data_IF_733208454061
#
_entry.id   IF_733208454061
#
_cell.length_a   1.000
_cell.length_b   1.000
_cell.length_c   1.000
_cell.angle_alpha   90.00
_cell.angle_beta   90.00
_cell.angle_gamma   90.00
#
_symmetry.space_group_name_H-M   'P 1'
#
loop_
_entity.id
_entity.type
_entity.pdbx_description
1 polymer ?
#
# COMPACT_ATOMS: atom_id res chain seq x y z
N UNK A 1 9.57 -5.41 -4.64
CA UNK A 1 9.33 -7.13 -4.92
C UNK A 1 9.16 -7.96 -3.50
N UNK A 2 8.57 -9.05 -3.65
CA UNK A 2 8.82 -10.23 -2.43
C UNK A 2 9.49 -11.74 -3.73
N UNK A 3 10.74 -11.72 -3.01
CA UNK A 3 10.88 -12.94 -3.16
C UNK A 3 10.95 -14.05 -2.17
N UNK A 4 11.02 -15.41 -2.98
CA UNK A 4 11.90 -16.70 -2.03
C UNK A 4 12.99 -17.13 -2.60
N UNK A 5 13.15 -17.77 -1.69
CA UNK A 5 14.65 -18.81 -1.94
C UNK A 5 14.21 -20.39 -2.63
N UNK A 6 15.03 -20.83 -3.92
CA UNK A 6 14.52 -22.18 -4.32
C UNK A 6 15.63 -23.22 -4.39
N UNK A 7 15.40 -24.19 -4.25
CA UNK A 7 16.47 -24.92 -4.30
C UNK A 7 17.16 -25.32 -5.63
N UNK A 8 17.97 -25.57 -6.02
CA UNK A 8 18.81 -26.25 -7.28
C UNK A 8 17.94 -27.47 -7.89
N UNK A 9 17.37 -28.17 -7.50
CA UNK A 9 16.62 -29.43 -8.03
C UNK A 9 15.02 -28.86 -8.94
N UNK A 10 15.06 -27.82 -8.52
CA UNK A 10 13.16 -26.76 -8.91
C UNK A 10 13.91 -25.96 -9.57
N UNK A 11 14.94 -25.48 -9.36
CA UNK A 11 15.50 -24.03 -10.65
C UNK A 11 16.24 -25.20 -11.93
N UNK A 12 16.49 -26.13 -11.71
CA UNK A 12 16.69 -26.92 -13.17
C UNK A 12 15.48 -27.30 -13.81
N UNK A 13 14.11 -27.58 -13.18
CA UNK A 13 12.91 -27.61 -13.39
C UNK A 13 12.42 -26.87 -14.15
N UNK A 14 12.66 -25.36 -13.84
CA UNK A 14 11.83 -24.18 -13.74
C UNK A 14 12.94 -23.50 -15.65
N UNK A 15 14.04 -24.00 -15.81
CA UNK A 15 14.55 -23.72 -17.00
C UNK A 15 16.16 -23.31 -16.69
N UNK A 16 16.62 -23.19 -15.49
CA UNK A 16 18.03 -22.52 -15.09
C UNK A 16 18.66 -23.94 -16.08
N UNK A 17 19.83 -23.10 -16.45
CA UNK A 17 21.31 -24.10 -17.21
C UNK A 17 21.92 -24.35 -16.16
N UNK A 18 22.46 -25.43 -16.92
CA UNK A 18 23.27 -26.03 -16.21
C UNK A 18 24.89 -25.33 -15.89
N UNK A 19 25.18 -24.04 -16.34
CA UNK A 19 26.23 -23.71 -16.50
C UNK A 19 25.59 -23.08 -15.45
N UNK A 20 24.86 -21.99 -15.40
CA UNK A 20 24.43 -20.93 -14.16
C UNK A 20 24.62 -21.76 -12.70
N UNK A 21 24.04 -23.12 -12.78
CA UNK A 21 23.68 -23.81 -11.61
C UNK A 21 25.32 -24.37 -11.17
N UNK A 22 26.82 -24.87 -11.91
CA UNK A 22 27.76 -24.68 -11.53
C UNK A 22 28.70 -23.50 -11.22
N UNK A 23 28.31 -22.06 -11.69
CA UNK A 23 28.33 -21.00 -11.56
C UNK A 23 27.72 -20.77 -9.81
N UNK A 24 26.64 -20.71 -9.71
CA UNK A 24 26.21 -20.16 -8.16
C UNK A 24 26.54 -21.57 -7.50
N UNK A 25 27.00 -22.93 -7.56
CA UNK A 25 27.44 -23.87 -7.02
C UNK A 25 29.10 -23.94 -6.41
N UNK A 26 29.54 -23.33 -7.27
CA UNK A 26 30.94 -22.37 -6.65
C UNK A 26 31.35 -21.39 -6.19
N UNK A 27 30.17 -20.01 -6.78
CA UNK A 27 30.33 -19.13 -6.00
C UNK A 27 29.93 -19.04 -4.06
N UNK A 28 28.73 -20.21 -3.82
CA UNK A 28 28.51 -20.53 -2.57
C UNK A 28 28.48 -21.78 -2.28
N UNK A 29 29.42 -22.28 -1.94
CA UNK A 29 29.46 -23.49 -1.68
C UNK A 29 28.69 -24.29 -0.38
N UNK A 30 28.78 -23.96 0.44
CA UNK A 30 27.86 -23.93 1.57
C UNK A 30 26.06 -23.63 1.29
N UNK A 31 25.69 -22.71 0.39
CA UNK A 31 24.43 -22.78 0.29
C UNK A 31 23.66 -22.39 -0.91
N UNK A 32 23.35 -23.22 -2.22
CA UNK A 32 23.29 -23.10 -3.41
C UNK A 32 21.70 -22.84 -3.25
N UNK A 33 21.82 -21.37 -3.24
CA UNK A 33 20.08 -20.85 -3.88
C UNK A 33 20.11 -19.83 -4.86
N UNK A 34 19.12 -19.59 -5.55
CA UNK A 34 18.58 -18.65 -6.28
C UNK A 34 17.18 -18.29 -5.45
N UNK A 35 16.82 -17.08 -6.09
CA UNK A 35 15.76 -16.24 -5.66
C UNK A 35 14.80 -16.33 -6.77
N UNK A 36 13.47 -16.84 -6.54
CA UNK A 36 12.79 -16.48 -7.30
C UNK A 36 11.46 -15.34 -6.87
N UNK A 37 10.88 -14.40 -8.26
CA UNK A 37 9.83 -13.73 -7.52
C UNK A 37 8.78 -14.41 -7.45
N UNK A 38 7.87 -13.87 -6.16
CA UNK A 38 6.58 -14.60 -5.67
C UNK A 38 6.01 -13.51 -6.08
N UNK A 39 5.88 -12.10 -5.79
CA UNK A 39 4.89 -11.50 -6.00
C UNK A 39 5.72 -9.89 -6.20
N UNK A 40 5.04 -9.42 -7.06
CA UNK A 40 5.54 -7.94 -8.10
C UNK A 40 4.57 -6.77 -6.92
N UNK A 41 5.01 -5.61 -6.93
CA UNK A 41 3.91 -4.43 -5.83
C UNK A 41 3.61 -3.62 -7.09
N UNK A 42 2.18 -3.38 -7.16
CA UNK A 42 2.09 -2.14 -7.80
C UNK A 42 2.42 -0.79 -7.64
N UNK A 43 2.91 -0.29 -9.01
CA UNK A 43 4.23 0.66 -9.10
C UNK A 43 3.59 1.96 -8.43
N UNK A 44 4.25 2.63 -8.07
CA UNK A 44 3.34 4.65 -8.14
C UNK A 44 2.92 5.02 -9.05
N UNK A 45 2.31 5.68 -9.25
CA UNK A 45 1.23 6.53 -9.83
C UNK A 45 2.88 7.17 -11.11
N UNK A 46 2.76 7.03 -12.38
CA UNK A 46 3.66 7.82 -12.93
C UNK A 46 4.67 7.06 -13.48
N UNK A 47 4.79 6.07 -12.89
CA UNK A 47 5.94 4.70 -13.41
C UNK A 47 5.50 4.08 -14.77
N UNK A 48 6.32 4.52 -15.41
CA UNK A 48 6.06 4.46 -16.75
C UNK A 48 6.37 2.95 -16.97
N UNK A 49 5.59 2.39 -17.87
CA UNK A 49 5.67 0.74 -18.17
C UNK A 49 6.77 0.25 -19.28
N UNK A 50 7.59 1.44 -19.87
CA UNK A 50 8.56 1.28 -20.68
C UNK A 50 9.44 0.41 -20.51
N UNK A 51 10.28 0.34 -19.12
CA UNK A 51 10.96 -0.56 -18.49
C UNK A 51 10.53 -2.05 -18.39
N UNK A 52 11.10 -2.82 -18.64
CA UNK A 52 10.95 -4.10 -18.48
C UNK A 52 10.71 -4.83 -16.51
N UNK A 53 9.68 -4.91 -16.21
CA UNK A 53 9.56 -5.38 -15.03
C UNK A 53 9.51 -6.76 -14.39
N UNK A 54 9.99 -7.24 -13.43
CA UNK A 54 9.83 -8.55 -12.78
C UNK A 54 7.82 -9.05 -12.97
N UNK A 55 8.36 -10.11 -13.61
CA UNK A 55 6.95 -10.97 -13.19
C UNK A 55 7.13 -11.88 -12.30
N UNK A 56 5.63 -12.45 -11.70
CA UNK A 56 5.70 -13.52 -10.60
C UNK A 56 6.12 -14.87 -11.26
N UNK A 57 7.15 -15.82 -10.47
CA UNK A 57 7.97 -16.96 -11.57
C UNK A 57 9.35 -16.42 -11.63
N UNK A 58 9.95 -15.03 -12.05
CA UNK A 58 11.09 -14.54 -12.68
C UNK A 58 12.11 -15.15 -11.57
N UNK A 59 13.23 -15.95 -12.07
CA UNK A 59 13.88 -16.59 -11.11
C UNK A 59 15.27 -15.53 -11.68
N UNK A 60 16.04 -14.82 -10.73
CA UNK A 60 17.26 -13.70 -10.63
C UNK A 60 18.64 -14.49 -10.40
N UNK A 61 19.27 -14.35 -11.51
CA UNK A 61 20.92 -14.89 -11.75
C UNK A 61 21.71 -13.69 -11.25
N UNK A 62 21.82 -12.85 -11.71
CA UNK A 62 22.41 -11.72 -11.73
C UNK A 62 21.84 -10.42 -11.95
N UNK A 63 22.39 -9.34 -11.16
CA UNK A 63 22.23 -8.20 -11.30
C UNK A 63 23.25 -7.11 -11.50
N UNK A 64 23.13 -6.16 -12.49
CA UNK A 64 24.67 -5.65 -13.00
C UNK A 64 26.03 -6.57 -12.91
N UNK A 65 25.79 -7.60 -13.79
CA UNK A 65 26.78 -8.67 -13.95
C UNK A 65 27.11 -9.79 -12.81
N UNK A 66 26.77 -8.67 -11.29
CA UNK A 66 26.73 -9.86 -10.15
C UNK A 66 25.72 -10.67 -10.04
N UNK A 67 26.67 -12.28 -9.70
CA UNK A 67 25.35 -13.26 -9.42
C UNK A 67 24.85 -12.90 -7.95
N UNK A 68 23.77 -13.22 -7.91
CA UNK A 68 23.10 -13.18 -6.78
C UNK A 68 22.76 -14.80 -6.13
N UNK A 69 23.39 -14.91 -4.94
CA UNK A 69 23.08 -16.15 -4.03
C UNK A 69 23.10 -15.98 -2.39
N UNK A 70 23.38 -14.44 -1.99
CA UNK A 70 23.07 -14.31 -1.20
C UNK A 70 21.96 -12.84 -1.42
N UNK A 71 20.71 -12.30 0.40
CA UNK A 71 19.99 -11.50 0.42
C UNK A 71 21.31 -10.47 0.15
N UNK A 72 22.28 -10.62 0.51
CA UNK A 72 22.67 -9.04 1.15
C UNK A 72 23.90 -8.69 -0.34
N UNK A 73 23.84 -9.60 -1.48
CA UNK A 73 24.06 -8.89 -2.86
C UNK A 73 22.60 -8.69 -3.52
N UNK A 74 22.02 -8.43 -2.90
CA UNK A 74 20.55 -7.42 -3.50
C UNK A 74 20.61 -6.32 -3.15
N UNK A 75 21.57 -5.67 -1.90
CA UNK A 75 22.02 -4.57 -1.32
C UNK A 75 22.11 -3.22 -2.54
N UNK A 76 22.58 -3.58 -3.88
CA UNK A 76 23.07 -3.11 -4.86
C UNK A 76 21.93 -2.21 -5.38
N UNK A 77 20.84 -2.39 -5.12
CA UNK A 77 19.79 -1.89 -5.55
C UNK A 77 19.15 -0.50 -4.54
N UNK A 78 20.10 0.05 -3.73
CA UNK A 78 20.08 1.02 -2.79
C UNK A 78 20.86 2.10 -3.34
N UNK A 79 21.92 1.75 -4.15
CA UNK A 79 22.68 2.48 -4.96
C UNK A 79 22.44 3.06 -5.99
N UNK A 80 21.10 2.56 -6.81
CA UNK A 80 21.07 2.56 -7.74
C UNK A 80 19.76 2.95 -8.35
N UNK A 81 19.44 3.58 -9.10
CA UNK A 81 17.70 3.99 -9.79
C UNK A 81 17.29 2.65 -10.88
N UNK A 82 18.43 2.23 -11.79
CA UNK A 82 18.24 1.15 -12.68
C UNK A 82 19.25 0.08 -13.01
N UNK A 83 18.54 -0.92 -12.29
CA UNK A 83 19.16 -2.38 -12.46
C UNK A 83 19.50 -2.87 -13.64
N UNK A 84 20.19 -3.36 -13.92
CA UNK A 84 20.46 -4.71 -15.71
C UNK A 84 20.53 -5.79 -14.72
N UNK A 85 18.78 -6.81 -14.79
CA UNK A 85 18.89 -8.35 -14.04
C UNK A 85 19.18 -9.30 -15.48
N UNK A 86 19.63 -9.89 -15.21
CA UNK A 86 19.39 -11.22 -15.92
C UNK A 86 18.62 -12.25 -15.02
N UNK A 87 17.70 -12.22 -15.82
CA UNK A 87 16.42 -13.71 -15.03
C UNK A 87 16.41 -14.82 -16.33
N UNK A 88 15.59 -15.67 -15.58
CA UNK A 88 14.89 -17.20 -16.23
C UNK A 88 13.88 -16.84 -16.05
N UNK A 89 12.94 -16.44 -17.29
CA UNK A 89 11.35 -16.21 -17.30
C UNK A 89 11.12 -17.34 -18.04
N UNK A 90 10.01 -18.33 -17.49
CA UNK A 90 9.55 -19.28 -18.74
C UNK A 90 10.79 -20.67 -19.42
N UNK A 91 11.74 -20.45 -18.53
CA UNK A 91 12.62 -21.61 -18.91
C UNK A 91 13.79 -20.60 -20.13
N UNK A 92 13.31 -19.67 -19.99
CA UNK A 92 14.42 -18.97 -21.16
C UNK A 92 15.37 -17.73 -20.19
N UNK A 93 16.39 -17.16 -20.72
CA UNK A 93 17.45 -16.58 -20.45
C UNK A 93 17.50 -15.18 -20.70
N UNK A 94 16.89 -14.17 -20.19
CA UNK A 94 16.60 -12.55 -20.71
C UNK A 94 17.27 -11.63 -19.97
N UNK A 95 17.71 -10.74 -20.39
CA UNK A 95 18.03 -9.21 -19.44
C UNK A 95 17.06 -8.28 -19.34
N UNK A 96 16.69 -8.07 -18.30
CA UNK A 96 15.85 -6.66 -18.30
C UNK A 96 16.14 -5.24 -17.45
N UNK A 97 15.81 -4.15 -17.61
CA UNK A 97 16.03 -2.98 -16.96
C UNK A 97 14.92 -2.93 -15.98
N UNK A 98 16.00 -2.93 -14.99
CA UNK A 98 14.35 -2.92 -13.79
C UNK A 98 14.70 -1.44 -12.88
N UNK A 99 13.71 -0.61 -12.68
CA UNK A 99 13.84 0.77 -12.26
C UNK A 99 13.70 0.25 -10.87
N UNK A 100 14.66 0.73 -9.77
CA UNK A 100 14.35 0.75 -8.52
C UNK A 100 13.63 1.75 -7.61
N UNK A 101 12.76 1.69 -6.43
CA UNK A 101 12.13 2.54 -5.89
C UNK A 101 12.53 3.28 -4.85
N UNK A 102 12.49 4.40 -4.53
CA UNK A 102 13.09 4.60 -3.42
C UNK A 102 11.83 4.44 -2.12
N UNK A 103 12.25 3.69 -0.87
CA UNK A 103 11.64 3.15 -0.11
C UNK A 103 10.92 3.87 0.51
N UNK A 104 11.24 5.81 0.61
CA UNK A 104 10.42 6.38 1.08
C UNK A 104 8.94 6.70 0.65
N UNK A 105 8.93 6.49 -0.66
CA UNK A 105 7.45 6.58 -1.68
C UNK A 105 6.58 5.67 -0.77
N UNK A 106 7.14 4.10 -0.50
CA UNK A 106 6.34 3.11 -0.15
C UNK A 106 6.19 3.72 1.28
N UNK A 107 6.20 4.16 1.97
CA UNK A 107 5.89 4.45 3.82
C UNK A 107 4.80 5.29 3.55
N UNK A 108 4.25 5.65 4.96
CA UNK A 108 3.39 6.23 5.43
C UNK A 108 4.06 7.82 6.41
N UNK A 109 4.10 8.68 5.26
CA UNK A 109 3.86 9.98 5.24
C UNK A 109 3.10 11.06 5.42
N UNK A 110 1.96 10.53 5.27
CA UNK A 110 0.75 11.78 4.91
C UNK A 110 -0.47 10.63 5.46
N UNK A 111 -1.15 11.14 6.25
CA UNK A 111 -2.81 10.42 6.52
C UNK A 111 -3.29 11.65 7.03
N UNK A 112 -4.48 11.67 6.46
CA UNK A 112 -5.97 12.36 6.68
C UNK A 112 -7.27 11.83 7.25
N UNK A 113 -7.59 12.28 8.02
CA UNK A 113 -8.50 12.01 9.21
C UNK A 113 -10.06 12.54 8.73
N UNK A 114 -11.23 11.98 8.37
CA UNK A 114 -12.63 12.53 7.39
C UNK A 114 -13.45 11.91 8.20
N UNK A 115 -14.53 12.45 8.65
CA UNK A 115 -15.88 11.83 9.06
C UNK A 115 -15.63 10.34 9.04
N UNK A 116 -14.56 10.02 10.35
CA UNK A 116 -13.72 9.07 10.99
C UNK A 116 -13.29 7.86 10.21
N UNK A 117 -13.03 8.41 8.69
CA UNK A 117 -12.27 7.16 8.20
C UNK A 117 -10.67 7.46 7.98
N UNK A 118 -9.76 6.79 8.24
CA UNK A 118 -8.75 6.81 8.36
C UNK A 118 -7.91 7.04 6.82
N UNK A 119 -7.25 7.95 5.69
CA UNK A 119 -6.71 7.66 4.85
C UNK A 119 -5.63 7.75 4.65
N UNK A 120 -4.83 7.09 4.08
CA UNK A 120 -3.55 7.34 3.60
C UNK A 120 -2.88 6.68 2.28
N UNK A 121 -1.82 7.24 1.84
CA UNK A 121 -1.11 6.16 0.13
C UNK A 121 -1.36 4.87 0.65
N UNK A 122 -1.89 3.78 -0.30
CA UNK A 122 -1.42 2.89 -0.03
C UNK A 122 -0.32 2.07 0.65
N UNK A 123 0.31 1.53 1.11
CA UNK A 123 1.44 1.04 1.94
C UNK A 123 1.80 0.02 1.30
N UNK A 124 3.15 -0.53 1.79
CA UNK A 124 4.04 -1.57 0.72
C UNK A 124 3.18 -3.19 0.62
N UNK A 125 2.39 -3.28 1.78
CA UNK A 125 1.61 -4.92 1.83
C UNK A 125 0.24 -4.99 0.85
N UNK A 126 -0.72 -3.59 0.58
CA UNK A 126 -1.38 -3.10 -0.41
C UNK A 126 -1.16 -3.42 -1.07
N UNK A 127 -0.18 -2.66 -2.07
CA UNK A 127 0.38 -2.77 -3.05
C UNK A 127 0.65 -4.12 -3.58
N UNK A 128 1.55 -4.98 -2.84
CA UNK A 128 2.03 -6.49 -3.22
C UNK A 128 0.36 -7.18 -3.28
N UNK A 129 -0.46 -6.52 -2.81
CA UNK A 129 -1.82 -7.39 -3.11
C UNK A 129 -2.68 -7.29 -4.05
N UNK A 130 -2.68 -5.70 -4.59
CA UNK A 130 -3.55 -5.48 -6.06
C UNK A 130 -2.36 -5.41 -7.51
N UNK A 131 -3.36 -5.97 -8.02
CA UNK A 131 -2.81 -5.50 -9.57
C UNK A 131 -2.85 -4.44 -10.08
N UNK A 132 -3.68 -3.22 -9.45
CA UNK A 132 -4.04 -1.91 -10.14
C UNK A 132 -3.95 -1.03 -9.26
N UNK A 133 -3.34 -0.18 -9.65
CA UNK A 133 -3.40 1.36 -8.09
C UNK A 133 -4.88 2.16 -8.89
N UNK A 134 -5.99 2.32 -8.10
CA UNK A 134 -7.25 2.91 -8.44
C UNK A 134 -6.92 4.34 -8.44
N UNK A 135 -6.25 4.70 -6.81
CA UNK A 135 -6.51 5.88 -6.31
C UNK A 135 -4.93 5.92 -5.20
N UNK A 136 -4.61 7.02 -4.92
CA UNK A 136 -3.30 7.29 -3.86
C UNK A 136 -4.94 7.12 -2.57
N UNK A 137 -5.94 7.15 -2.01
CA UNK A 137 -6.56 7.64 -1.43
C UNK A 137 -6.88 6.30 -1.13
N UNK A 138 -6.36 5.40 0.02
CA UNK A 138 -6.66 4.18 0.52
C UNK A 138 -7.06 4.41 1.89
N UNK A 139 -7.99 3.69 1.90
CA UNK A 139 -9.34 3.68 3.13
C UNK A 139 -8.57 2.58 4.53
N UNK A 140 -7.47 3.17 5.58
CA UNK A 140 -6.83 2.46 5.74
C UNK A 140 -7.68 1.88 7.54
N UNK A 141 -8.67 2.53 8.10
CA UNK A 141 -9.48 2.28 9.12
C UNK A 141 -10.84 3.20 9.26
N UNK A 142 -11.37 2.72 10.04
CA UNK A 142 -12.58 3.45 10.30
C UNK A 142 -12.93 3.69 11.89
N UNK A 143 -13.27 4.44 12.19
CA UNK A 143 -13.88 5.01 13.46
C UNK A 143 -15.34 4.30 13.76
N UNK A 144 -15.79 3.16 14.78
CA UNK A 144 -17.02 2.98 14.88
C UNK A 144 -18.07 4.14 15.39
N UNK A 145 -19.19 4.56 15.44
CA UNK A 145 -20.45 5.51 14.90
C UNK A 145 -19.53 7.18 14.31
N UNK A 146 -19.03 6.92 13.92
CA UNK A 146 -18.78 7.41 12.72
C UNK A 146 -19.39 7.67 11.30
N UNK A 147 -19.59 8.42 11.05
CA UNK A 147 -20.23 8.79 9.55
C UNK A 147 -19.65 7.34 8.08
N UNK A 148 -18.60 7.54 8.37
CA UNK A 148 -18.08 6.71 7.46
C UNK A 148 -18.19 4.99 8.00
N UNK A 149 -18.88 4.70 8.95
CA UNK A 149 -19.04 3.48 9.73
C UNK A 149 -19.96 3.06 8.97
N UNK A 150 -21.16 4.35 9.53
CA UNK A 150 -22.85 5.08 9.17
C UNK A 150 -23.20 4.55 7.80
N UNK A 151 -22.46 5.12 7.40
CA UNK A 151 -22.96 4.84 5.39
C UNK A 151 -21.95 3.53 4.57
N UNK A 152 -21.30 2.61 5.44
CA UNK A 152 -20.25 1.66 4.60
C UNK A 152 -19.46 1.71 4.45
N UNK A 153 -18.57 3.02 4.06
CA UNK A 153 -17.10 3.30 3.99
C UNK A 153 -16.06 2.47 4.98
N UNK A 154 -15.71 1.38 4.10
CA UNK A 154 -14.73 0.50 4.92
C UNK A 154 -13.74 0.67 4.38
N UNK A 155 -12.61 0.06 5.32
CA UNK A 155 -11.27 -0.40 4.97
C UNK A 155 -11.23 -0.89 3.63
N UNK A 156 -10.04 -1.34 2.99
CA UNK A 156 -9.41 -1.71 1.86
C UNK A 156 -10.22 -0.90 0.87
N UNK A 157 -10.95 -0.11 0.71
CA UNK A 157 -11.68 0.63 0.13
C UNK A 157 -10.54 1.81 -0.52
N UNK A 158 -10.73 2.14 -2.11
CA UNK A 158 -10.08 3.18 -2.98
C UNK A 158 -10.83 4.10 -3.00
N UNK A 159 -10.97 5.62 -2.66
CA UNK A 159 -11.86 6.46 -2.86
C UNK A 159 -11.11 7.20 -3.97
N UNK A 160 -11.85 7.41 -5.36
CA UNK A 160 -12.01 7.72 -6.80
C UNK A 160 -12.04 8.71 -7.17
N UNK A 161 -13.33 9.51 -6.25
CA UNK A 161 -13.86 10.65 -6.67
C UNK A 161 -14.76 11.21 -5.37
N UNK A 162 -14.49 12.66 -5.20
CA UNK A 162 -15.25 13.73 -4.45
C UNK A 162 -16.48 14.47 -5.22
N UNK A 163 -17.76 13.80 -5.27
CA UNK A 163 -19.14 14.72 -5.96
C UNK A 163 -18.22 15.00 -7.29
N UNK A 164 -18.19 13.95 -8.04
CA UNK A 164 -17.66 13.29 -9.00
C UNK A 164 -16.46 14.10 -9.41
N UNK A 165 -15.78 14.68 -8.85
CA UNK A 165 -14.09 15.57 -8.96
C UNK A 165 -13.36 14.11 -8.98
N UNK A 166 -12.38 13.47 -9.87
CA UNK A 166 -11.16 12.74 -9.24
C UNK A 166 -10.97 13.18 -8.30
N UNK A 167 -10.17 13.09 -7.45
CA UNK A 167 -8.70 12.86 -6.45
C UNK A 167 -7.65 12.21 -6.84
N UNK A 168 -6.77 12.02 -7.50
CA UNK A 168 -5.57 11.65 -7.60
C UNK A 168 -4.94 11.48 -6.20
N UNK A 169 -4.72 11.78 -5.31
CA UNK A 169 -3.71 12.16 -3.73
C UNK A 169 -4.68 12.83 -3.15
N UNK A 170 -4.08 12.28 -1.79
CA UNK A 170 -4.36 13.16 -0.10
C UNK A 170 -4.37 14.55 -0.48
N UNK A 171 -3.83 15.20 -1.17
CA UNK A 171 -4.04 16.53 -0.95
C UNK A 171 -5.12 17.42 -1.92
N UNK A 172 -5.20 16.68 -2.88
CA UNK A 172 -6.65 16.93 -3.87
C UNK A 172 -7.76 16.40 -3.01
N UNK A 173 -7.66 15.68 -2.18
CA UNK A 173 -8.72 15.09 -1.49
C UNK A 173 -9.20 15.84 -0.20
N UNK A 174 -8.33 16.62 0.43
CA UNK A 174 -8.68 17.66 1.44
C UNK A 174 -8.94 18.63 1.02
N UNK A 175 -8.68 19.29 -0.53
CA UNK A 175 -9.08 20.11 -0.85
C UNK A 175 -10.63 20.07 -1.29
N UNK A 176 -10.79 19.22 -2.12
CA UNK A 176 -12.04 18.82 -2.45
C UNK A 176 -13.43 19.04 -0.97
N UNK A 177 -13.28 18.04 -0.27
CA UNK A 177 -14.00 17.85 1.44
C UNK A 177 -13.75 18.60 1.84
N UNK A 178 -12.72 19.37 1.93
CA UNK A 178 -13.13 21.35 2.47
C UNK A 178 -14.03 22.58 1.98
N UNK A 179 -14.42 22.16 0.63
CA UNK A 179 -15.24 22.88 -0.24
C UNK A 179 -16.49 22.57 0.01
N UNK A 180 -16.83 21.02 0.81
CA UNK A 180 -18.27 21.06 1.66
C UNK A 180 -18.26 21.59 2.83
N UNK A 181 -19.69 21.86 2.88
CA UNK A 181 -20.30 22.74 3.80
C UNK A 181 -20.68 21.86 5.51
N UNK A 182 -20.41 21.94 6.69
CA UNK A 182 -20.45 20.68 7.49
C UNK A 182 -22.24 20.67 7.33
N UNK A 183 -22.50 19.50 7.92
CA UNK A 183 -23.90 19.43 8.23
C UNK A 183 -24.61 18.95 6.55
N UNK A 184 -23.88 18.87 5.32
CA UNK A 184 -24.55 18.48 4.34
C UNK A 184 -23.88 17.16 3.85
N UNK A 185 -24.76 16.75 2.54
CA UNK A 185 -24.54 15.14 2.13
C UNK A 185 -23.23 15.84 1.26
N UNK A 186 -22.81 14.66 0.58
CA UNK A 186 -21.78 14.65 -0.51
C UNK A 186 -21.66 13.54 -0.71
N UNK A 187 -21.05 12.87 -2.32
CA UNK A 187 -20.72 11.61 -3.04
C UNK A 187 -19.62 11.60 -3.17
N UNK A 188 -19.17 10.33 -2.61
CA UNK A 188 -17.67 9.62 -2.90
C UNK A 188 -17.99 8.32 -3.77
N UNK A 189 -16.98 8.39 -5.19
CA UNK A 189 -16.91 7.21 -5.57
C UNK A 189 -15.54 6.68 -4.99
N UNK A 190 -15.74 5.10 -5.04
CA UNK A 190 -14.87 4.41 -4.27
C UNK A 190 -14.92 2.88 -5.17
N UNK A 191 -13.48 2.54 -5.07
CA UNK A 191 -13.37 1.07 -5.46
C UNK A 191 -13.14 -0.34 -4.27
N UNK A 192 -13.63 -1.43 -4.20
CA UNK A 192 -13.43 -2.01 -3.46
C UNK A 192 -12.00 -2.28 -3.73
N UNK A 193 -11.54 -3.19 -2.99
CA UNK A 193 -10.34 -4.67 -3.05
C UNK A 193 -10.41 -5.36 -4.52
N UNK A 194 -11.51 -5.64 -4.53
CA UNK A 194 -11.93 -6.88 -5.14
C UNK A 194 -12.08 -6.09 -6.66
N UNK A 195 -11.99 -4.95 -6.95
CA UNK A 195 -12.18 -3.98 -8.34
C UNK A 195 -13.40 -3.72 -8.31
N UNK A 196 -14.27 -3.81 -7.29
CA UNK A 196 -15.72 -3.13 -7.49
C UNK A 196 -16.18 -1.91 -7.19
N UNK A 197 -16.40 -0.71 -8.81
CA UNK A 197 -16.95 0.17 -8.90
C UNK A 197 -18.22 0.60 -7.67
N UNK A 198 -18.10 1.31 -6.75
CA UNK A 198 -19.42 1.53 -5.78
C UNK A 198 -19.65 3.23 -5.60
N UNK A 199 -20.55 3.93 -4.91
CA UNK A 199 -20.71 5.18 -4.54
C UNK A 199 -21.75 5.08 -3.09
N UNK A 200 -20.76 5.80 -2.68
CA UNK A 200 -21.86 6.60 -1.36
C UNK A 200 -21.67 7.87 -1.06
N UNK A 201 -23.00 7.72 -0.44
CA UNK A 201 -23.66 9.47 0.11
C UNK A 201 -23.03 9.46 1.30
N UNK A 202 -22.70 10.60 1.79
CA UNK A 202 -22.35 10.19 3.12
C UNK A 202 -22.69 11.74 3.75
N UNK A 203 -23.12 11.95 5.02
CA UNK A 203 -23.45 13.40 5.61
C UNK A 203 -21.86 13.59 6.31
N UNK A 204 -21.48 15.10 6.07
CA UNK A 204 -20.42 15.62 7.00
C UNK A 204 -20.63 15.96 8.34
N UNK A 205 -19.60 16.06 9.29
CA UNK A 205 -20.06 15.95 10.48
C UNK A 205 -18.46 16.78 10.94
N UNK A 206 -18.74 17.91 11.04
CA UNK A 206 -17.22 18.58 11.70
C UNK A 206 -17.30 19.07 13.16
N UNK A 207 -18.13 19.01 13.68
CA UNK A 207 -18.38 18.59 15.12
C UNK A 207 -18.02 17.71 16.00
N UNK A 208 -18.29 16.26 16.02
CA UNK A 208 -17.91 15.02 16.05
C UNK A 208 -16.06 14.38 15.34
N UNK A 209 -16.61 14.19 13.92
CA UNK A 209 -15.64 14.22 13.01
C UNK A 209 -14.59 15.33 12.27
N UNK A 210 -14.04 16.20 12.97
CA UNK A 210 -13.53 16.84 12.19
C UNK A 210 -12.37 16.24 11.59
N UNK A 211 -11.90 17.28 9.83
CA UNK A 211 -11.12 17.05 9.62
C UNK A 211 -9.40 17.33 10.12
N UNK A 212 -8.33 16.55 10.28
CA UNK A 212 -7.18 16.42 10.38
C UNK A 212 -6.46 16.08 9.32
N UNK A 213 -5.14 16.28 9.53
CA UNK A 213 -4.33 15.84 8.78
C UNK A 213 -2.84 15.66 9.81
N UNK A 214 -2.29 14.08 9.56
CA UNK A 214 -1.14 14.26 10.04
C UNK A 214 0.15 14.15 8.76
N UNK A 215 1.32 14.89 9.28
CA UNK A 215 2.40 14.72 8.17
C UNK A 215 3.64 14.61 9.15
N UNK A 216 4.44 13.37 8.57
CA UNK A 216 5.82 12.98 9.08
C UNK A 216 6.66 14.39 9.22
N UNK A 217 7.20 14.36 10.56
CA UNK A 217 7.94 15.63 10.84
C UNK A 217 8.49 15.08 11.38
N UNK A 218 10.16 15.06 11.65
CA UNK A 218 11.15 14.62 11.60
C UNK A 218 11.79 15.69 13.38
N UNK A 219 11.69 17.31 12.73
CA UNK A 219 11.18 17.80 13.74
C UNK A 219 10.54 18.21 15.13
N UNK A 220 9.05 16.84 14.76
CA UNK A 220 8.96 16.90 16.24
C UNK A 220 9.19 15.88 17.24
N UNK A 221 8.88 15.90 18.29
CA UNK A 221 9.54 14.70 19.13
C UNK A 221 8.70 13.39 18.64
N UNK A 222 7.14 13.73 18.30
CA UNK A 222 6.70 12.60 18.18
C UNK A 222 6.95 11.87 16.61
N UNK A 223 7.58 12.81 15.45
CA UNK A 223 8.11 12.73 14.13
C UNK A 223 6.47 12.75 13.43
N UNK A 224 5.96 13.74 14.15
CA UNK A 224 4.49 13.73 13.43
C UNK A 224 3.97 15.16 13.79
N UNK A 225 3.70 16.09 12.92
CA UNK A 225 2.68 16.90 13.07
C UNK A 225 1.09 17.06 12.29
N UNK A 226 0.76 17.33 13.47
CA UNK A 226 -0.55 17.38 12.94
C UNK A 226 -1.44 18.90 12.66
N UNK A 227 -1.84 18.98 11.95
CA UNK A 227 -2.88 20.07 11.58
C UNK A 227 -4.19 19.67 11.14
N UNK A 228 -5.37 20.80 12.10
CA UNK A 228 -6.22 21.11 12.28
C UNK A 228 -6.64 22.11 11.89
N UNK A 229 -7.79 22.23 10.76
CA UNK A 229 -8.11 23.68 9.89
C UNK A 229 -9.29 24.17 10.52
N UNK A 230 -9.92 23.31 12.18
CA UNK A 230 -11.01 24.28 13.01
C UNK A 230 -10.25 24.04 13.91
N UNK A 231 -9.40 25.13 14.39
CA UNK A 231 -8.54 25.26 15.46
C UNK A 231 -10.12 26.22 16.88
N UNK A 232 -10.74 26.89 15.60
CA UNK A 232 -11.07 27.80 17.11
C UNK A 232 -12.62 27.08 17.24
N UNK A 233 -12.71 25.79 16.73
CA UNK A 233 -14.21 25.26 17.75
C UNK A 233 -13.81 23.98 18.86
N UNK A 234 -12.08 24.05 19.30
CA UNK A 234 -12.07 23.40 20.07
C UNK A 234 -11.69 24.20 21.70
N UNK A 235 -12.52 24.90 22.13
CA UNK A 235 -12.38 25.80 23.07
C UNK A 235 -12.46 24.76 24.71
N UNK A 236 -12.53 23.00 24.71
CA UNK A 236 -12.74 23.09 25.67
C UNK A 236 -11.36 21.95 25.91
N UNK A 237 -10.03 22.27 25.44
CA UNK A 237 -8.84 22.40 25.73
C UNK A 237 -8.45 20.50 25.32
N UNK A 238 -9.34 19.65 24.50
CA UNK A 238 -8.85 18.85 24.12
C UNK A 238 -8.15 18.98 22.78
N UNK A 239 -7.01 18.36 22.36
CA UNK A 239 -6.17 18.53 21.16
C UNK A 239 -6.86 17.43 19.90
N UNK A 240 -7.05 18.01 19.28
CA UNK A 240 -7.43 17.20 18.09
C UNK A 240 -7.10 16.34 17.50
N UNK A 241 -5.81 15.61 17.84
CA UNK A 241 -5.42 14.61 18.05
C UNK A 241 -6.44 13.05 19.14
N UNK A 242 -6.55 14.17 19.77
CA UNK A 242 -7.34 12.78 21.10
C UNK A 242 -9.09 12.51 20.55
N UNK A 243 -9.60 13.99 19.54
CA UNK A 243 -10.70 13.62 19.81
C UNK A 243 -11.00 12.41 18.12
N UNK A 244 -10.15 12.22 16.92
CA UNK A 244 -9.97 11.32 15.84
C UNK A 244 -9.88 10.33 15.74
N UNK A 245 -8.49 9.96 16.79
CA UNK A 245 -7.78 8.89 16.67
C UNK A 245 -8.10 8.17 17.80
N UNK A 246 -9.19 7.71 18.14
CA UNK A 246 -9.69 6.93 19.79
C UNK A 246 -8.97 5.47 19.27
N UNK A 247 -8.09 4.75 19.59
CA UNK A 247 -7.26 3.53 19.29
C UNK A 247 -9.04 2.33 19.41
N UNK A 248 -9.25 2.25 20.38
CA UNK A 248 -10.74 1.43 21.04
C UNK A 248 -11.83 1.99 20.43
N UNK A 249 -11.80 3.04 19.22
CA UNK A 249 -12.51 3.04 18.34
C UNK A 249 -12.73 2.72 17.32
N UNK A 250 -11.08 2.88 16.43
CA UNK A 250 -10.70 2.31 15.57
C UNK A 250 -10.43 0.50 15.45
N UNK A 251 -10.64 -0.09 16.89
CA UNK A 251 -10.29 -1.57 16.85
C UNK A 251 -11.59 -1.86 16.43
N UNK A 252 -11.14 -3.01 15.10
CA UNK A 252 -12.19 -3.52 14.58
C UNK A 252 -12.04 -5.20 15.23
N UNK A 253 -11.99 -5.16 16.10
CA UNK A 253 -11.70 -6.87 16.98
C UNK A 253 -12.87 -7.94 16.07
N UNK A 254 -12.36 -8.93 16.23
CA UNK A 254 -12.83 -10.26 15.08
C UNK A 254 -14.51 -10.08 15.47
N UNK A 255 -14.90 -9.34 14.99
CA UNK A 255 -16.65 -9.95 14.81
C UNK A 255 -16.77 -11.18 14.28
N UNK A 256 -16.79 -12.14 15.32
CA UNK A 256 -16.89 -13.51 14.95
C UNK A 256 -18.44 -13.37 14.65
N UNK A 257 -18.84 -14.21 13.22
CA UNK A 257 -19.81 -14.86 12.66
C UNK A 257 -19.74 -15.72 14.50
N UNK A 258 -21.04 -15.09 14.61
CA UNK A 258 -22.19 -15.63 15.20
C UNK A 258 -23.18 -16.80 14.56
N UNK A 259 -22.50 -18.02 14.33
CA UNK A 259 -22.99 -18.91 14.25
C UNK A 259 -24.28 -19.46 14.95
N UNK A 260 -25.18 -18.83 15.04
CA UNK A 260 -26.35 -19.20 15.88
C UNK A 260 -26.86 -20.10 14.80
N UNK A 261 -26.51 -21.73 15.42
CA UNK A 261 -27.40 -22.83 14.53
C UNK A 261 -29.21 -22.47 14.93
N UNK A 262 -29.85 -22.47 14.53
CA UNK A 262 -31.42 -22.68 14.60
C UNK A 262 -31.63 -23.26 15.68
N UNK A 263 -32.52 -23.11 16.69
CA UNK A 263 -32.64 -24.34 17.22
C UNK A 263 -33.82 -25.06 16.44
N UNK A 264 -33.21 -26.84 16.40
CA UNK A 264 -34.35 -27.73 15.87
C UNK A 264 -35.49 -27.85 17.40
N UNK A 265 -37.05 -27.24 16.83
CA UNK A 265 -37.77 -28.01 17.17
C UNK A 265 -38.25 -29.28 16.71
#
# INVERSE_FOLDING_TARGET
>A
MESYVVQMSQARIMGVSEEWIEKVTQANPSRHQLFMVRKVGCPPPGFNSAADTFEEGDIILALDGQLITRVSELDIMYEKDTLAALIVRNGQEMRIRVLTVPTEDLETDHVVVFCGAVLQKPHHAVRQQISKLHSEVYVSARSRGSPSYQYGLAPTNFITAVNGIPPPNLDRFSEEVRKIPDNTYFRLRAVTFDNVPWVVTMKKNDYYFPMSKYIKDRSQPSGWRTVCHDKDKYKDGIAPDAANLNPDAIDEGFDGVSDIDPDLE
#
